data_IF_682176137510
#
_entry.id   IF_682176137510
#
_cell.length_a   1.000
_cell.length_b   1.000
_cell.length_c   1.000
_cell.angle_alpha   90.00
_cell.angle_beta   90.00
_cell.angle_gamma   90.00
#
_symmetry.space_group_name_H-M   'P 1'
#
loop_
_entity.id
_entity.type
_entity.pdbx_description
1 polymer ?
#
# COMPACT_ATOMS: atom_id res chain seq x y z
N UNK A 1 -37.50 7.15 53.74
CA UNK A 1 -36.86 8.25 52.47
C UNK A 1 -35.45 8.64 53.00
N UNK A 2 -34.61 8.63 53.94
CA UNK A 2 -32.97 9.12 54.14
C UNK A 2 -31.88 8.17 53.08
N UNK A 3 -31.90 7.28 53.03
CA UNK A 3 -30.60 6.33 52.60
C UNK A 3 -30.34 6.69 51.29
N UNK A 4 -31.39 6.74 50.47
CA UNK A 4 -31.77 7.25 48.99
C UNK A 4 -31.22 8.19 48.96
N UNK A 5 -30.96 9.36 49.68
CA UNK A 5 -30.77 10.60 49.29
C UNK A 5 -28.91 10.42 50.04
N UNK A 6 -28.67 9.82 50.81
CA UNK A 6 -27.18 9.60 50.71
C UNK A 6 -26.84 8.42 49.62
N UNK A 7 -26.95 7.59 49.18
CA UNK A 7 -26.38 6.81 48.16
C UNK A 7 -26.64 7.77 46.88
N UNK A 8 -27.64 8.49 46.40
CA UNK A 8 -27.40 9.45 45.20
C UNK A 8 -26.68 10.65 45.37
N UNK A 9 -25.72 10.79 46.40
CA UNK A 9 -24.79 12.12 46.74
C UNK A 9 -22.85 11.32 46.66
N UNK A 10 -23.60 10.09 46.88
CA UNK A 10 -22.40 9.04 47.03
C UNK A 10 -21.85 9.06 45.24
N UNK A 11 -23.15 9.08 44.58
CA UNK A 11 -22.71 8.86 43.39
C UNK A 11 -22.32 9.93 42.41
N UNK A 12 -23.04 10.81 42.97
CA UNK A 12 -23.20 11.89 42.38
C UNK A 12 -21.17 13.05 42.80
N UNK A 13 -20.42 12.62 44.08
CA UNK A 13 -19.66 12.68 44.15
C UNK A 13 -18.41 12.11 43.32
N UNK A 14 -18.84 10.63 43.14
CA UNK A 14 -17.83 9.65 42.71
C UNK A 14 -17.85 10.30 40.84
N UNK A 15 -18.70 11.00 40.29
CA UNK A 15 -19.24 11.11 39.05
C UNK A 15 -17.79 12.35 38.86
N UNK A 16 -18.08 13.91 40.09
CA UNK A 16 -17.17 14.50 39.73
C UNK A 16 -15.86 13.83 39.45
N UNK A 17 -15.21 13.03 40.19
CA UNK A 17 -13.51 12.70 40.41
C UNK A 17 -13.66 11.81 39.22
N UNK A 18 -14.15 11.33 38.70
CA UNK A 18 -14.01 10.98 37.50
C UNK A 18 -13.99 11.99 36.38
N UNK A 19 -14.87 12.72 36.69
CA UNK A 19 -14.90 14.20 35.61
C UNK A 19 -13.04 14.71 35.28
N UNK A 20 -13.10 15.32 36.81
CA UNK A 20 -11.79 16.17 36.91
C UNK A 20 -10.08 15.09 36.36
N UNK A 21 -10.30 13.82 36.50
CA UNK A 21 -9.51 13.14 36.22
C UNK A 21 -9.16 12.96 34.50
N UNK A 22 -10.48 13.42 33.72
CA UNK A 22 -10.24 12.79 31.92
C UNK A 22 -9.98 14.32 31.80
N UNK A 23 -9.28 15.58 32.13
CA UNK A 23 -9.33 16.99 31.91
C UNK A 23 -8.16 17.03 31.44
N UNK A 24 -7.09 16.31 32.15
CA UNK A 24 -5.23 16.63 32.23
C UNK A 24 -5.00 15.97 30.98
N UNK A 25 -5.47 15.24 30.28
CA UNK A 25 -4.91 14.24 29.06
C UNK A 25 -5.37 14.47 27.80
N UNK A 26 -5.98 15.95 27.53
CA UNK A 26 -6.52 15.95 25.85
C UNK A 26 -5.55 17.62 26.23
N UNK A 27 -4.21 17.68 26.05
CA UNK A 27 -3.30 18.99 25.15
C UNK A 27 -2.38 18.64 24.12
N UNK A 28 -2.76 17.70 22.92
CA UNK A 28 -2.12 18.24 21.57
C UNK A 28 -2.33 19.72 21.19
N UNK A 29 -1.72 20.31 21.29
CA UNK A 29 -2.08 21.50 20.46
C UNK A 29 -1.55 21.53 19.36
N UNK A 30 -2.42 22.19 18.55
CA UNK A 30 -2.03 22.17 16.61
C UNK A 30 -0.81 23.61 16.91
N UNK A 31 -0.21 23.51 16.57
CA UNK A 31 -0.03 24.80 15.40
C UNK A 31 0.19 24.57 14.02
N UNK A 32 -0.14 25.39 13.29
CA UNK A 32 -0.08 25.32 11.32
C UNK A 32 1.10 27.00 11.11
N UNK A 33 2.45 26.11 10.67
CA UNK A 33 2.84 27.27 9.58
C UNK A 33 2.85 26.83 8.10
N UNK A 34 2.59 27.39 7.89
CA UNK A 34 2.65 27.25 6.01
C UNK A 34 4.24 27.54 5.44
N UNK A 35 4.59 26.91 3.98
CA UNK A 35 5.22 27.50 3.43
C UNK A 35 5.25 29.42 3.66
N UNK A 36 6.52 29.93 3.65
CA UNK A 36 7.47 30.87 2.46
C UNK A 36 8.84 30.85 2.49
N UNK A 37 9.00 30.85 1.37
CA UNK A 37 10.46 31.12 0.80
C UNK A 37 10.60 32.52 0.75
N UNK A 38 11.58 33.21 1.70
CA UNK A 38 12.41 34.09 1.16
C UNK A 38 13.81 34.12 1.63
N UNK A 39 14.78 34.97 0.70
CA UNK A 39 16.03 34.84 0.98
C UNK A 39 16.68 36.08 1.98
N UNK A 40 17.69 35.73 2.66
CA UNK A 40 18.84 36.94 3.14
C UNK A 40 19.96 36.15 2.89
N UNK A 41 21.28 36.60 2.15
CA UNK A 41 22.42 36.21 2.85
C UNK A 41 23.04 36.69 4.30
N UNK A 42 23.76 36.28 4.87
CA UNK A 42 25.15 36.37 5.28
C UNK A 42 25.87 35.17 6.17
N UNK A 43 27.31 35.34 5.40
CA UNK A 43 28.30 35.89 6.01
C UNK A 43 29.19 34.87 6.93
N UNK A 44 30.14 34.22 7.09
CA UNK A 44 30.91 32.85 8.12
C UNK A 44 30.82 33.91 8.95
N UNK A 45 30.81 33.67 10.25
CA UNK A 45 31.99 33.85 11.77
C UNK A 45 32.48 32.58 12.34
N UNK A 46 33.57 32.06 12.25
CA UNK A 46 33.61 30.99 13.33
C UNK A 46 33.62 31.77 14.73
N UNK A 47 33.10 31.17 15.81
CA UNK A 47 33.37 31.78 17.21
C UNK A 47 33.26 29.97 18.05
N UNK A 48 34.53 29.65 18.42
CA UNK A 48 34.72 29.15 19.70
C UNK A 48 33.81 27.98 20.38
N UNK A 49 34.26 27.32 20.75
CA UNK A 49 33.30 25.75 21.16
C UNK A 49 32.92 26.12 22.41
N UNK A 50 31.79 26.13 22.29
CA UNK A 50 30.69 25.37 23.66
C UNK A 50 30.05 23.96 23.23
N UNK A 51 30.33 23.23 24.59
CA UNK A 51 29.94 22.12 24.35
C UNK A 51 28.59 21.48 24.27
N UNK A 52 27.95 21.73 23.12
CA UNK A 52 26.56 21.36 22.75
C UNK A 52 26.50 19.97 23.52
N UNK A 53 25.24 20.58 24.46
CA UNK A 53 24.71 19.27 25.31
C UNK A 53 24.09 18.45 24.23
N UNK A 54 24.38 17.22 24.14
CA UNK A 54 23.55 16.30 23.00
C UNK A 54 22.24 15.49 24.39
N UNK A 55 21.57 16.26 24.83
CA UNK A 55 20.09 15.92 25.35
C UNK A 55 19.35 14.34 24.61
N UNK A 56 20.20 13.42 25.47
CA UNK A 56 18.75 12.13 24.71
C UNK A 56 17.68 12.44 24.40
N UNK A 57 17.26 12.40 23.74
CA UNK A 57 15.47 12.32 23.54
C UNK A 57 14.92 10.69 24.08
N UNK A 58 13.96 10.93 25.55
CA UNK A 58 13.57 9.93 25.86
C UNK A 58 12.35 9.23 25.20
N UNK A 59 13.18 8.32 24.80
CA UNK A 59 12.13 6.90 23.64
C UNK A 59 11.32 6.53 24.94
N UNK A 60 10.17 5.99 24.47
CA UNK A 60 9.62 5.16 25.53
C UNK A 60 10.11 3.75 25.22
N UNK A 61 11.03 3.26 26.89
CA UNK A 61 11.06 1.86 27.00
C UNK A 61 10.36 0.83 26.66
N UNK A 62 10.20 0.35 26.37
CA UNK A 62 9.77 -1.10 25.73
C UNK A 62 9.90 -2.51 26.09
N UNK A 63 8.91 -2.97 27.11
CA UNK A 63 9.48 -4.66 27.61
C UNK A 63 9.95 -5.32 27.02
N UNK A 64 10.98 -6.09 26.91
CA UNK A 64 11.64 -6.71 26.08
C UNK A 64 12.03 -6.52 25.27
N UNK A 65 12.70 -4.67 24.98
CA UNK A 65 13.51 -4.50 24.71
C UNK A 65 14.97 -4.54 24.89
N UNK A 66 15.80 -4.68 24.15
CA UNK A 66 17.67 -3.97 25.16
C UNK A 66 17.77 -2.87 24.61
N UNK A 67 17.54 -1.68 25.05
CA UNK A 67 18.49 -0.43 24.75
C UNK A 67 19.62 -0.41 23.99
N UNK A 68 20.09 0.19 22.60
CA UNK A 68 21.03 0.05 22.58
C UNK A 68 21.65 1.47 22.91
N UNK A 69 22.77 1.12 23.65
CA UNK A 69 23.60 2.77 24.44
C UNK A 69 24.99 2.90 23.52
N UNK A 70 25.39 3.67 23.28
CA UNK A 70 26.58 4.20 22.36
C UNK A 70 27.64 3.97 22.95
N UNK A 71 28.33 3.19 22.14
CA UNK A 71 29.72 2.36 22.52
C UNK A 71 30.74 2.98 21.93
N UNK A 72 31.16 4.10 23.22
CA UNK A 72 32.74 4.75 22.81
C UNK A 72 34.31 3.74 22.78
N UNK A 73 34.58 3.62 21.60
CA UNK A 73 35.68 3.06 21.28
C UNK A 73 36.81 3.96 21.90
N UNK A 74 38.01 2.81 22.77
CA UNK A 74 39.11 3.78 22.98
C UNK A 74 40.04 4.00 22.34
N UNK A 75 40.78 5.52 21.90
CA UNK A 75 41.93 5.44 21.12
C UNK A 75 42.78 4.88 20.63
N UNK A 76 43.49 3.46 20.88
CA UNK A 76 43.82 2.73 20.47
C UNK A 76 42.72 1.48 19.50
N UNK A 77 41.56 1.39 19.78
CA UNK A 77 40.37 0.96 19.40
C UNK A 77 39.48 1.49 18.58
N UNK A 78 39.43 2.82 18.06
CA UNK A 78 39.08 3.48 16.95
C UNK A 78 39.59 3.32 15.70
N UNK A 79 39.21 3.75 14.79
CA UNK A 79 39.39 3.44 13.45
C UNK A 79 40.26 4.29 13.53
N UNK A 80 41.81 4.21 12.92
CA UNK A 80 42.94 4.42 12.41
C UNK A 80 42.54 4.82 10.78
N UNK A 81 41.85 4.44 9.68
CA UNK A 81 41.59 4.53 8.76
C UNK A 81 40.86 5.59 8.39
N UNK A 82 40.78 6.65 8.21
CA UNK A 82 39.74 7.87 8.02
C UNK A 82 38.56 7.18 7.15
N UNK A 83 36.99 8.40 7.13
CA UNK A 83 36.53 7.78 6.35
C UNK A 83 36.38 8.15 4.80
N UNK A 84 36.02 6.96 4.12
CA UNK A 84 36.42 6.60 2.79
C UNK A 84 35.01 7.55 2.24
N UNK A 85 35.45 8.86 2.07
CA UNK A 85 34.59 9.72 0.73
C UNK A 85 34.73 9.47 -0.47
N UNK A 86 33.52 8.73 -0.57
CA UNK A 86 33.12 8.29 -2.37
C UNK A 86 33.24 9.56 -3.01
N UNK A 87 33.68 9.32 -3.81
CA UNK A 87 34.33 10.49 -4.73
C UNK A 87 32.58 10.62 -5.74
N UNK A 88 31.66 11.33 -5.14
CA UNK A 88 30.47 10.99 -5.98
C UNK A 88 30.77 12.23 -7.53
N UNK A 89 30.79 11.85 -8.51
CA UNK A 89 30.84 12.01 -10.18
C UNK A 89 29.49 12.61 -10.23
N UNK A 90 28.99 13.94 -10.09
CA UNK A 90 28.18 14.71 -10.56
C UNK A 90 27.92 13.98 -12.56
N UNK A 91 27.51 13.14 -12.87
CA UNK A 91 27.13 12.77 -14.29
C UNK A 91 26.48 13.89 -14.70
N UNK A 92 27.26 14.84 -15.99
CA UNK A 92 26.76 15.33 -16.85
C UNK A 92 26.07 14.88 -17.87
N UNK A 93 24.99 14.14 -17.53
CA UNK A 93 24.31 13.64 -18.49
C UNK A 93 24.44 14.60 -19.50
N UNK A 94 24.98 14.10 -20.36
CA UNK A 94 24.41 14.30 -22.11
C UNK A 94 22.86 14.66 -22.37
N UNK A 95 22.57 16.13 -22.88
CA UNK A 95 21.44 16.10 -23.11
C UNK A 95 20.26 15.24 -24.11
N UNK A 96 21.61 14.36 -25.23
CA UNK A 96 20.93 13.70 -25.79
C UNK A 96 20.89 11.89 -24.84
N UNK A 97 21.52 11.98 -23.36
CA UNK A 97 21.23 10.69 -22.58
C UNK A 97 20.05 10.66 -21.87
N UNK A 98 19.83 12.30 -21.85
CA UNK A 98 18.93 12.74 -21.01
C UNK A 98 17.37 12.35 -21.98
N UNK A 99 17.56 12.70 -22.87
CA UNK A 99 16.69 12.86 -24.12
C UNK A 99 16.01 11.22 -24.15
N UNK A 100 16.71 10.27 -24.13
CA UNK A 100 17.03 9.24 -24.24
C UNK A 100 15.98 8.38 -23.12
N UNK A 101 16.32 9.08 -21.55
CA UNK A 101 15.95 8.66 -20.78
C UNK A 101 14.51 9.10 -20.66
N UNK A 102 13.99 10.43 -21.22
CA UNK A 102 13.05 11.12 -21.19
C UNK A 102 12.35 10.69 -22.41
N UNK A 103 12.50 10.06 -23.35
CA UNK A 103 12.16 9.06 -24.64
C UNK A 103 11.45 8.10 -24.71
N UNK A 104 12.68 6.98 -23.13
CA UNK A 104 12.08 6.09 -22.40
C UNK A 104 10.45 6.37 -21.48
N UNK A 105 10.82 7.18 -20.45
CA UNK A 105 9.19 7.72 -20.25
C UNK A 105 8.35 8.44 -20.84
N UNK A 106 8.22 9.17 -21.70
CA UNK A 106 7.54 9.57 -22.50
C UNK A 106 6.57 8.30 -23.47
N UNK A 107 7.74 7.54 -23.66
CA UNK A 107 6.95 6.32 -24.55
C UNK A 107 6.23 5.65 -23.61
N UNK A 108 6.46 5.27 -22.17
CA UNK A 108 5.74 4.84 -20.90
C UNK A 108 4.67 5.84 -20.99
N UNK A 109 4.59 6.86 -21.08
CA UNK A 109 3.72 7.30 -20.62
C UNK A 109 2.55 7.89 -21.63
N UNK A 110 2.85 8.14 -23.71
CA UNK A 110 2.46 8.12 -24.26
C UNK A 110 1.33 6.41 -25.03
N UNK A 111 2.07 5.60 -23.76
CA UNK A 111 1.12 3.89 -24.69
C UNK A 111 -0.01 4.06 -23.20
N UNK A 112 0.40 4.87 -22.34
CA UNK A 112 -1.06 5.04 -21.44
C UNK A 112 -2.02 5.97 -21.65
N UNK A 113 -1.79 7.01 -22.40
CA UNK A 113 -2.37 8.19 -22.27
C UNK A 113 -3.35 8.04 -24.10
N UNK A 114 -2.57 8.02 -25.04
CA UNK A 114 -3.02 7.96 -26.64
C UNK A 114 -3.99 7.12 -26.81
N UNK A 115 -5.23 6.77 -26.00
CA UNK A 115 -6.26 6.07 -26.65
C UNK A 115 -7.95 7.35 -26.57
N UNK A 116 -7.95 8.14 -26.64
CA UNK A 116 -9.18 9.20 -26.97
C UNK A 116 -9.24 9.64 -28.25
N UNK A 117 -9.88 9.71 -29.13
CA UNK A 117 -10.50 10.67 -30.51
C UNK A 117 -9.29 10.45 -31.84
N UNK A 118 -10.32 9.43 -32.68
CA UNK A 118 -10.56 10.20 -33.81
C UNK A 118 -9.49 9.84 -34.66
N UNK A 119 -10.39 9.55 -36.52
CA UNK A 119 -9.61 9.02 -37.36
C UNK A 119 -8.54 10.09 -38.35
N UNK A 120 -8.05 9.89 -39.40
CA UNK A 120 -7.76 9.78 -40.64
C UNK A 120 -6.89 8.96 -41.35
N UNK A 121 -6.72 7.69 -41.79
CA UNK A 121 -6.10 7.11 -43.09
C UNK A 121 -4.90 7.95 -43.74
N UNK A 122 -3.71 6.84 -43.72
CA UNK A 122 -3.10 7.30 -45.44
C UNK A 122 -1.70 6.22 -44.98
N UNK A 123 -1.04 5.43 -46.33
CA UNK A 123 -0.17 4.51 -45.99
C UNK A 123 1.12 4.82 -46.35
N UNK A 124 1.73 4.15 -46.32
CA UNK A 124 2.57 2.79 -46.80
C UNK A 124 3.87 2.32 -46.60
N UNK A 125 3.97 1.29 -46.38
CA UNK A 125 5.89 1.06 -46.64
C UNK A 125 6.93 1.49 -46.20
N UNK A 126 8.02 0.53 -45.31
CA UNK A 126 7.72 -0.84 -44.68
C UNK A 126 8.90 -0.56 -43.33
N UNK A 127 9.52 -1.53 -42.32
CA UNK A 127 10.03 -2.94 -42.38
C UNK A 127 9.92 -3.61 -41.22
N UNK A 128 10.10 -4.64 -40.72
CA UNK A 128 9.74 -6.14 -41.21
C UNK A 128 9.60 -6.98 -40.39
N UNK A 129 9.46 -8.21 -40.81
CA UNK A 129 9.44 -10.18 -40.31
C UNK A 129 9.81 -9.80 -38.55
N UNK A 130 8.39 -10.17 -37.73
CA UNK A 130 7.99 -11.19 -37.53
C UNK A 130 6.20 -11.70 -36.69
N UNK A 131 5.68 -11.69 -37.95
CA UNK A 131 4.32 -12.47 -38.08
C UNK A 131 3.63 -12.34 -36.94
N UNK A 132 2.47 -11.22 -36.78
CA UNK A 132 1.20 -11.25 -36.01
C UNK A 132 0.11 -10.85 -36.81
N UNK A 133 -0.34 -11.60 -37.60
CA UNK A 133 -1.48 -11.21 -38.19
C UNK A 133 -2.65 -10.38 -37.27
N UNK A 134 -3.33 -9.59 -38.16
CA UNK A 134 -3.89 -8.87 -37.20
C UNK A 134 -5.65 -9.09 -37.73
N UNK A 135 -6.35 -10.06 -36.39
CA UNK A 135 -7.54 -9.85 -36.56
C UNK A 135 -7.74 -9.44 -35.03
N UNK A 136 -8.74 -7.93 -34.95
CA UNK A 136 -8.83 -7.69 -33.81
C UNK A 136 -10.03 -8.03 -33.23
N UNK A 137 -9.07 -9.08 -32.11
CA UNK A 137 -10.40 -9.57 -30.98
C UNK A 137 -9.11 -9.57 -29.89
N UNK A 138 -9.77 -8.85 -28.62
CA UNK A 138 -8.92 -7.99 -27.40
C UNK A 138 -8.95 -10.02 -26.99
N UNK A 139 -7.70 -10.52 -26.75
CA UNK A 139 -7.06 -11.62 -26.65
C UNK A 139 -6.76 -11.96 -25.28
N UNK A 140 -7.53 -12.86 -24.35
CA UNK A 140 -7.44 -12.86 -23.14
C UNK A 140 -5.66 -13.54 -23.00
N UNK A 141 -4.92 -13.36 -21.64
CA UNK A 141 -3.65 -13.58 -21.51
C UNK A 141 -3.62 -15.12 -20.85
N UNK A 142 -2.98 -15.84 -21.42
CA UNK A 142 -2.90 -17.27 -20.57
C UNK A 142 -2.87 -16.90 -19.15
N UNK A 143 -3.45 -18.35 -18.50
CA UNK A 143 -2.69 -18.69 -17.21
C UNK A 143 -1.78 -17.95 -16.49
N UNK A 144 -1.27 -17.37 -15.76
CA UNK A 144 0.09 -16.72 -14.91
C UNK A 144 0.74 -18.37 -13.79
N UNK A 145 1.68 -18.54 -13.98
CA UNK A 145 2.25 -18.86 -13.48
C UNK A 145 3.02 -18.20 -12.20
N UNK A 146 3.08 -16.75 -12.41
CA UNK A 146 4.10 -16.29 -11.18
C UNK A 146 3.26 -14.67 -11.20
N UNK A 147 3.17 -14.34 -10.21
CA UNK A 147 2.73 -12.67 -9.49
C UNK A 147 3.13 -12.14 -10.49
N UNK A 148 4.59 -11.93 -11.31
CA UNK A 148 4.92 -11.06 -12.47
C UNK A 148 4.63 -10.96 -13.60
N UNK A 149 3.90 -12.12 -14.29
CA UNK A 149 3.11 -12.62 -15.22
C UNK A 149 1.44 -11.94 -14.86
N UNK A 150 0.85 -11.82 -13.87
CA UNK A 150 -0.74 -12.05 -13.15
C UNK A 150 -0.73 -10.57 -13.30
N UNK A 151 0.05 -9.59 -12.65
CA UNK A 151 0.54 -8.44 -12.34
C UNK A 151 0.31 -7.32 -14.41
N UNK A 152 1.37 -7.92 -14.53
CA UNK A 152 1.66 -7.62 -15.87
C UNK A 152 0.51 -7.42 -17.00
N UNK A 153 -0.26 -8.82 -17.25
CA UNK A 153 -1.81 -9.08 -17.75
C UNK A 153 -2.74 -8.15 -17.35
N UNK A 154 -2.66 -8.06 -15.89
CA UNK A 154 -3.65 -7.00 -14.88
C UNK A 154 -3.91 -5.68 -15.65
N UNK A 155 -2.19 -5.18 -15.55
CA UNK A 155 -2.39 -3.76 -15.86
C UNK A 155 -2.47 -3.33 -17.52
N UNK A 156 -2.00 -4.44 -18.53
CA UNK A 156 -2.86 -4.10 -19.64
C UNK A 156 -4.14 -4.60 -19.53
N UNK A 157 -5.26 -5.52 -18.61
CA UNK A 157 -6.36 -5.93 -18.97
C UNK A 157 -7.86 -4.59 -17.94
N UNK A 158 -6.48 -3.51 -17.19
CA UNK A 158 -7.30 -3.24 -15.59
C UNK A 158 -8.29 -2.06 -17.20
N UNK A 159 -8.33 -1.68 -17.97
CA UNK A 159 -9.45 -0.62 -18.85
C UNK A 159 -10.65 -1.46 -19.45
N UNK A 160 -10.32 -2.70 -19.26
CA UNK A 160 -11.03 -3.69 -19.74
C UNK A 160 -12.14 -4.85 -18.66
N UNK A 161 -13.15 -4.68 -18.03
CA UNK A 161 -13.49 -5.36 -16.77
C UNK A 161 -13.79 -6.65 -17.55
N UNK A 162 -14.64 -6.79 -18.36
CA UNK A 162 -15.05 -8.46 -18.98
C UNK A 162 -13.98 -8.98 -19.39
N UNK A 163 -12.79 -8.36 -20.02
CA UNK A 163 -11.43 -8.81 -19.89
C UNK A 163 -11.03 -9.82 -18.75
N UNK A 164 -10.92 -8.99 -17.76
CA UNK A 164 -10.34 -8.92 -16.44
C UNK A 164 -11.21 -9.92 -15.61
N UNK A 165 -12.28 -9.97 -15.89
CA UNK A 165 -13.52 -10.98 -15.62
C UNK A 165 -13.07 -12.67 -16.34
N UNK A 166 -12.84 -12.47 -17.89
CA UNK A 166 -12.50 -13.71 -18.69
C UNK A 166 -11.08 -14.49 -18.00
N UNK A 167 -9.96 -13.74 -18.07
CA UNK A 167 -9.03 -13.79 -17.31
C UNK A 167 -8.91 -14.46 -16.13
N UNK A 168 -9.01 -13.77 -14.82
CA UNK A 168 -9.35 -14.16 -13.86
C UNK A 168 -9.86 -15.68 -13.26
N UNK A 169 -11.50 -15.52 -14.19
CA UNK A 169 -12.29 -16.97 -14.38
C UNK A 169 -11.05 -18.11 -15.09
N UNK A 170 -10.15 -17.89 -15.32
CA UNK A 170 -9.00 -19.02 -15.54
C UNK A 170 -8.31 -19.25 -14.65
N UNK A 171 -7.89 -18.45 -13.33
CA UNK A 171 -7.35 -18.82 -12.52
C UNK A 171 -8.23 -19.79 -11.36
N UNK A 172 -7.86 -20.67 -11.23
CA UNK A 172 -8.41 -21.81 -10.07
C UNK A 172 -8.43 -20.92 -9.07
N UNK A 173 -9.24 -20.17 -7.58
CA UNK A 173 -9.08 -19.46 -6.55
C UNK A 173 -7.90 -19.83 -5.33
N UNK A 174 -8.39 -21.33 -5.29
CA UNK A 174 -7.19 -21.93 -4.61
C UNK A 174 -5.68 -21.94 -4.73
N UNK A 175 -5.55 -21.91 -6.14
CA UNK A 175 -4.20 -21.52 -6.75
C UNK A 175 -4.21 -20.14 -6.57
N UNK A 176 -4.39 -19.22 -6.38
CA UNK A 176 -3.82 -18.02 -6.00
C UNK A 176 -2.90 -17.47 -5.33
N UNK A 177 -2.95 -18.47 -3.99
CA UNK A 177 -1.62 -18.09 -3.24
C UNK A 177 -0.66 -18.70 -3.59
N UNK A 178 -0.60 -20.14 -4.77
CA UNK A 178 0.64 -20.52 -4.94
C UNK A 178 1.60 -19.16 -6.44
N UNK A 179 0.52 -18.71 -6.95
CA UNK A 179 0.70 -17.91 -7.96
C UNK A 179 1.49 -16.07 -7.22
N UNK A 180 0.91 -15.76 -6.24
CA UNK A 180 1.15 -14.98 -5.91
C UNK A 180 2.45 -15.00 -4.44
N UNK A 181 2.44 -15.59 -3.36
CA UNK A 181 2.54 -15.93 -2.70
C UNK A 181 2.96 -14.74 -1.56
N UNK A 182 4.16 -14.03 -0.90
CA UNK A 182 4.32 -12.97 -0.56
C UNK A 182 4.19 -11.83 -0.60
N UNK A 183 4.01 -11.67 -2.27
CA UNK A 183 4.61 -10.48 -3.36
C UNK A 183 3.25 -9.59 -3.85
N UNK A 184 1.69 -10.33 -3.24
CA UNK A 184 0.45 -9.35 -3.37
C UNK A 184 0.79 -7.80 -2.41
N UNK A 185 0.36 -7.44 -3.62
CA UNK A 185 -0.02 -5.32 -3.29
C UNK A 185 -1.18 -5.49 -3.34
N UNK A 186 -1.62 -4.23 -2.41
CA UNK A 186 -2.97 -3.81 -2.09
C UNK A 186 -3.69 -3.08 -3.12
N UNK A 187 -3.39 -2.84 -4.06
CA UNK A 187 -3.60 -1.93 -5.37
C UNK A 187 -4.63 -3.47 -6.18
N UNK A 188 -3.28 -4.63 -6.68
CA UNK A 188 -4.22 -5.57 -7.07
C UNK A 188 -5.27 -6.48 -6.55
N UNK A 189 -4.86 -6.43 -4.91
CA UNK A 189 -5.91 -7.51 -3.95
C UNK A 189 -7.16 -6.75 -3.88
N UNK A 190 -7.17 -4.80 -3.85
CA UNK A 190 -8.23 -4.46 -3.95
C UNK A 190 -9.19 -4.28 -5.42
N UNK A 191 -8.39 -4.59 -6.29
CA UNK A 191 -8.71 -5.06 -8.14
C UNK A 191 -9.49 -6.07 -8.30
N UNK A 192 -9.21 -7.27 -7.70
CA UNK A 192 -8.97 -8.62 -8.03
C UNK A 192 -10.70 -8.69 -6.40
N UNK A 193 -10.88 -8.41 -5.37
CA UNK A 193 -12.09 -8.48 -4.79
C UNK A 193 -13.11 -7.15 -5.72
N UNK A 194 -12.83 -6.10 -6.17
CA UNK A 194 -13.79 -5.56 -7.32
C UNK A 194 -14.58 -5.90 -8.33
N UNK A 195 -13.54 -7.22 -8.73
CA UNK A 195 -13.73 -7.81 -9.93
C UNK A 195 -14.76 -9.44 -9.98
N UNK A 196 -14.63 -9.84 -8.72
CA UNK A 196 -15.51 -10.62 -8.27
C UNK A 196 -16.85 -10.09 -7.77
N UNK A 197 -16.79 -8.89 -7.16
CA UNK A 197 -18.07 -7.90 -6.57
C UNK A 197 -19.18 -7.79 -7.94
N UNK A 198 -18.34 -7.33 -8.70
CA UNK A 198 -18.81 -6.52 -10.13
C UNK A 198 -19.36 -7.32 -11.28
N UNK A 199 -17.93 -8.46 -11.47
CA UNK A 199 -18.45 -9.53 -12.46
C UNK A 199 -18.94 -10.74 -11.89
N UNK A 200 -18.64 -11.08 -11.12
CA UNK A 200 -18.67 -12.99 -10.43
C UNK A 200 -20.17 -12.89 -9.57
N UNK A 201 -20.28 -12.00 -8.71
CA UNK A 201 -21.94 -11.40 -8.59
C UNK A 201 -23.37 -11.55 -9.32
N UNK A 202 -22.54 -10.45 -10.01
CA UNK A 202 -23.52 -9.92 -11.38
C UNK A 202 -23.85 -10.86 -11.91
N UNK A 203 -22.86 -11.88 -12.08
CA UNK A 203 -23.17 -12.81 -13.34
C UNK A 203 -23.68 -14.42 -12.54
N UNK A 204 -23.88 -14.16 -11.67
CA UNK A 204 -24.21 -15.73 -10.36
C UNK A 204 -23.12 -17.22 -10.16
N UNK A 205 -21.92 -16.31 -10.13
CA UNK A 205 -20.66 -17.19 -10.42
C UNK A 205 -20.68 -17.51 -8.93
N UNK A 206 -20.41 -18.43 -8.26
CA UNK A 206 -19.18 -18.76 -6.85
C UNK A 206 -18.14 -18.13 -7.01
N UNK A 207 -17.96 -17.82 -5.89
CA UNK A 207 -16.73 -16.72 -5.58
C UNK A 207 -16.21 -17.56 -3.89
N UNK A 208 -16.34 -18.39 -3.39
CA UNK A 208 -16.27 -19.43 -2.21
C UNK A 208 -14.41 -19.76 -2.32
N UNK A 209 -14.23 -20.53 -3.60
CA UNK A 209 -13.02 -20.90 -4.01
C UNK A 209 -11.53 -19.58 -4.19
N UNK A 210 -12.55 -18.54 -4.17
CA UNK A 210 -11.32 -16.62 -4.62
C UNK A 210 -11.15 -16.65 -2.75
N UNK A 211 -12.22 -16.15 -2.02
CA UNK A 211 -12.18 -16.06 -0.92
C UNK A 211 -11.25 -17.11 0.15
N UNK A 212 -11.64 -18.21 0.18
CA UNK A 212 -10.63 -19.36 0.66
C UNK A 212 -9.36 -19.11 0.08
N UNK A 213 -9.04 -18.86 -0.96
CA UNK A 213 -7.59 -18.52 -1.53
C UNK A 213 -6.99 -17.97 -1.08
N UNK A 214 -7.79 -16.31 -1.16
CA UNK A 214 -7.29 -15.00 -0.16
C UNK A 214 -6.95 -15.41 1.31
N UNK A 215 -7.87 -16.15 2.03
CA UNK A 215 -7.28 -16.43 3.06
C UNK A 215 -6.45 -16.96 3.86
N UNK A 216 -5.80 -17.78 2.71
CA UNK A 216 -4.53 -18.43 2.72
C UNK A 216 -3.24 -17.48 2.79
N UNK A 217 -3.26 -16.53 2.33
CA UNK A 217 -2.25 -15.66 1.94
C UNK A 217 -2.00 -15.25 2.82
N UNK A 218 -0.02 -15.03 3.29
CA UNK A 218 0.55 -15.11 4.20
C UNK A 218 0.70 -13.74 5.00
N UNK A 219 -0.14 -12.26 4.22
CA UNK A 219 -0.62 -10.84 4.41
C UNK A 219 -1.08 -9.97 4.41
N UNK A 220 -2.56 -11.06 4.61
CA UNK A 220 -3.84 -10.95 4.44
C UNK A 220 -4.44 -9.96 5.08
N UNK A 221 -4.27 -9.73 6.92
CA UNK A 221 -3.98 -8.91 7.79
C UNK A 221 -3.54 -7.43 7.55
N UNK A 222 -2.63 -7.54 7.19
CA UNK A 222 -1.80 -6.03 6.66
C UNK A 222 -2.39 -5.72 5.24
N UNK A 223 -3.00 -6.56 4.01
CA UNK A 223 -3.35 -6.27 3.03
C UNK A 223 -4.89 -5.01 3.07
N UNK A 224 -5.63 -5.97 4.17
CA UNK A 224 -7.43 -5.03 5.00
C UNK A 224 -6.68 -4.32 5.86
N UNK A 225 -6.09 -4.18 6.52
CA UNK A 225 -5.34 -2.97 7.10
C UNK A 225 -5.30 -2.09 6.49
N UNK A 226 -4.66 -1.79 5.15
CA UNK A 226 -4.77 -0.87 4.14
C UNK A 226 -6.19 -0.51 3.01
N UNK A 227 -6.66 -1.39 3.40
CA UNK A 227 -8.15 -1.10 2.84
C UNK A 227 -9.04 -0.01 3.40
N UNK A 228 -9.69 1.14 2.37
CA UNK A 228 -10.40 1.85 2.60
C UNK A 228 -11.90 1.31 3.37
N UNK A 229 -12.30 2.40 4.03
CA UNK A 229 -13.80 2.33 4.40
C UNK A 229 -15.03 1.78 3.25
N UNK A 230 -14.70 1.95 1.84
CA UNK A 230 -15.54 1.36 0.90
C UNK A 230 -14.94 0.05 0.31
N UNK A 231 -13.61 -0.25 0.83
CA UNK A 231 -12.81 -1.94 0.21
C UNK A 231 -12.92 -2.92 1.38
N UNK A 232 -13.63 -2.06 2.66
CA UNK A 232 -13.62 -3.15 3.69
C UNK A 232 -15.78 -3.33 3.75
N UNK A 233 -15.95 -2.20 2.92
CA UNK A 233 -17.45 -2.81 2.53
C UNK A 233 -17.95 -3.37 1.81
N UNK A 234 -16.92 -3.59 0.27
CA UNK A 234 -16.48 -4.54 -0.76
C UNK A 234 -16.10 -6.06 0.24
N UNK A 235 -15.15 -6.17 1.06
CA UNK A 235 -15.28 -7.33 1.75
C UNK A 235 -16.41 -8.19 2.17
N UNK A 236 -17.11 -6.80 3.18
CA UNK A 236 -18.49 -7.95 3.86
C UNK A 236 -19.50 -7.93 2.63
N UNK A 237 -19.45 -7.52 1.82
CA UNK A 237 -20.72 -7.58 0.22
C UNK A 237 -20.30 -9.17 0.05
N UNK A 238 -18.85 -9.39 -0.25
CA UNK A 238 -18.31 -10.44 -0.75
C UNK A 238 -18.47 -11.83 0.03
N UNK A 239 -17.96 -11.63 1.44
CA UNK A 239 -18.72 -12.65 2.46
C UNK A 239 -20.25 -13.00 2.56
N UNK A 240 -21.06 -11.91 2.92
CA UNK A 240 -22.30 -11.75 2.98
C UNK A 240 -22.75 -12.93 1.26
N UNK A 241 -21.97 -13.05 0.16
CA UNK A 241 -22.59 -13.44 -0.91
C UNK A 241 -22.06 -14.76 -0.55
N UNK A 242 -20.85 -15.24 -0.47
CA UNK A 242 -20.33 -16.80 0.17
C UNK A 242 -20.93 -17.51 1.49
N UNK A 243 -21.77 -16.61 2.27
CA UNK A 243 -22.54 -17.37 2.91
C UNK A 243 -23.41 -17.93 2.78
N UNK A 244 -23.65 -18.13 1.22
CA UNK A 244 -25.15 -18.71 0.53
C UNK A 244 -24.53 -19.71 0.19
N UNK A 245 -22.97 -20.17 0.32
CA UNK A 245 -22.51 -21.21 -0.67
C UNK A 245 -21.53 -22.06 0.15
N UNK A 246 -21.42 -21.82 1.55
CA UNK A 246 -20.14 -22.34 2.61
C UNK A 246 -20.38 -22.45 3.74
N UNK A 247 -20.36 -23.46 4.35
CA UNK A 247 -20.87 -24.23 5.75
C UNK A 247 -20.54 -23.21 6.17
N UNK A 248 -21.68 -22.81 7.46
CA UNK A 248 -21.62 -22.20 9.01
C UNK A 248 -19.76 -21.77 9.84
N UNK A 249 -19.51 -23.03 9.65
CA UNK A 249 -17.90 -23.00 10.48
C UNK A 249 -16.75 -22.88 9.13
N UNK A 250 -16.90 -22.93 8.18
CA UNK A 250 -15.77 -22.34 6.85
C UNK A 250 -16.24 -20.58 6.88
N UNK A 251 -17.66 -20.50 6.56
CA UNK A 251 -17.85 -19.26 6.86
C UNK A 251 -17.22 -18.56 8.15
N UNK A 252 -17.21 -18.73 9.41
CA UNK A 252 -16.60 -18.46 10.26
C UNK A 252 -15.40 -17.99 10.42
N UNK A 253 -14.46 -18.74 9.86
CA UNK A 253 -12.88 -18.90 9.67
C UNK A 253 -12.70 -18.20 8.41
N UNK A 254 -13.60 -17.64 7.45
CA UNK A 254 -13.62 -16.85 6.32
C UNK A 254 -13.26 -15.24 7.46
N UNK A 255 -14.35 -14.99 7.84
CA UNK A 255 -14.70 -14.18 8.27
C UNK A 255 -13.65 -13.58 9.46
N UNK A 256 -13.12 -14.75 9.95
CA UNK A 256 -12.23 -14.01 11.07
C UNK A 256 -10.39 -14.32 10.53
N UNK A 257 -10.23 -14.78 9.34
CA UNK A 257 -9.28 -14.52 8.60
C UNK A 257 -9.04 -13.11 7.73
N UNK A 258 -9.94 -12.43 7.57
CA UNK A 258 -10.44 -11.49 7.34
C UNK A 258 -10.02 -10.41 8.18
N UNK A 259 -11.00 -10.67 9.28
CA UNK A 259 -11.28 -9.80 10.19
C UNK A 259 -11.49 -8.50 10.28
N UNK A 260 -13.00 -8.48 10.15
CA UNK A 260 -13.87 -7.96 9.20
C UNK A 260 -15.36 -7.84 9.46
#
# INVERSE_FOLDING_TARGET
NKQAKSDLEVVNNKIKQTEMQKISDIKCQKTNTINNLQSINSKMLCKDDEPIQIATPNWPQRVGCKQITTRQKPPHLRSKKPFCTLNIKDVQVDQDELNNIHLLQTTLKEVCEKKYKDQFINKEVITAKKDFVQTEKKHVPPVPQTYVQLKQDWAFLKNDPELLFQYLKQIPGKRLPSIVRNSMDNDLFVDILRILQIKFINNGYDISDYLIGISELPRLQMLVMFCSSNEVSCIKELLKYVSKFVSENAFKNLKESFGV
#
